data_IF_819623312886
#
_entry.id   IF_819623312886
#
_cell.length_a   1.000
_cell.length_b   1.000
_cell.length_c   1.000
_cell.angle_alpha   90.00
_cell.angle_beta   90.00
_cell.angle_gamma   90.00
#
_symmetry.space_group_name_H-M   'P 1'
#
loop_
_entity.id
_entity.type
_entity.pdbx_description
1 polymer ?
#
# COMPACT_ATOMS: atom_id res chain seq x y z
N UNK A 1 -17.26 19.97 10.51
CA UNK A 1 -17.30 18.79 9.52
C UNK A 1 -17.74 17.42 10.47
N UNK A 2 -18.92 16.71 9.81
CA UNK A 2 -19.14 15.46 10.83
C UNK A 2 -17.94 14.48 10.21
N UNK A 3 -17.42 14.01 11.51
CA UNK A 3 -16.30 12.64 10.71
C UNK A 3 -16.66 11.80 9.52
N UNK A 4 -18.25 11.34 9.29
CA UNK A 4 -18.21 10.50 8.23
C UNK A 4 -18.58 11.44 6.98
N UNK A 5 -18.71 12.76 7.25
CA UNK A 5 -18.80 13.54 5.50
C UNK A 5 -17.30 13.99 5.20
N UNK A 6 -16.21 13.57 6.31
CA UNK A 6 -15.14 14.09 5.44
C UNK A 6 -14.35 12.98 4.29
N UNK A 7 -14.42 13.45 3.30
CA UNK A 7 -13.96 12.83 1.86
C UNK A 7 -12.76 11.99 2.11
N UNK A 8 -11.80 12.02 2.63
CA UNK A 8 -10.69 11.58 3.57
C UNK A 8 -10.91 10.02 4.58
N UNK A 9 -12.01 9.75 4.88
CA UNK A 9 -12.70 9.14 6.17
C UNK A 9 -12.55 7.64 5.78
N UNK A 10 -11.48 7.03 6.74
CA UNK A 10 -10.85 5.64 6.43
C UNK A 10 -12.14 4.81 5.33
N UNK A 11 -13.29 4.90 5.52
CA UNK A 11 -14.59 3.16 4.60
C UNK A 11 -14.31 4.25 3.11
N UNK A 12 -13.91 5.45 2.99
CA UNK A 12 -13.47 6.08 1.51
C UNK A 12 -12.23 5.59 0.83
N UNK A 13 -11.63 6.01 1.67
CA UNK A 13 -9.84 5.34 1.21
C UNK A 13 -9.37 4.14 1.31
N UNK A 14 -10.29 3.06 1.97
CA UNK A 14 -10.43 1.90 2.33
C UNK A 14 -11.15 1.24 0.45
N UNK A 15 -12.04 1.68 0.14
CA UNK A 15 -12.90 1.27 -1.20
C UNK A 15 -12.02 1.42 -2.49
N UNK A 16 -10.63 1.90 -2.53
CA UNK A 16 -9.55 2.21 -3.70
C UNK A 16 -9.32 0.67 -3.81
N UNK A 17 -9.84 0.50 -4.71
CA UNK A 17 -8.80 -0.60 -6.00
C UNK A 17 -7.68 -0.75 -6.50
N UNK A 18 -7.21 -1.62 -6.71
CA UNK A 18 -5.88 -1.59 -7.83
C UNK A 18 -6.41 -1.72 -9.08
N UNK A 19 -5.73 -0.52 -9.44
CA UNK A 19 -6.08 -0.14 -11.23
C UNK A 19 -5.53 -0.56 -12.33
N UNK A 20 -5.44 -2.34 -12.11
CA UNK A 20 -5.00 -2.70 -13.31
C UNK A 20 -6.32 -3.49 -14.33
N UNK A 21 -5.69 -2.90 -15.66
CA UNK A 21 -6.52 -3.47 -16.66
C UNK A 21 -6.99 -5.01 -16.55
N UNK A 22 -7.98 -5.30 -17.57
CA UNK A 22 -8.12 -7.18 -17.02
C UNK A 22 -6.96 -8.00 -17.38
N UNK A 23 -6.13 -6.87 -19.23
CA UNK A 23 -5.48 -7.99 -19.45
C UNK A 23 -4.02 -8.10 -18.56
N UNK A 24 -4.02 -6.55 -17.99
CA UNK A 24 -2.44 -6.87 -17.22
C UNK A 24 -2.93 -7.39 -15.86
N UNK A 25 -3.96 -8.11 -15.22
CA UNK A 25 -4.16 -8.92 -13.77
C UNK A 25 -3.85 -10.27 -15.22
N UNK A 26 -4.45 -10.31 -15.99
CA UNK A 26 -4.30 -12.48 -16.73
C UNK A 26 -3.13 -11.88 -16.84
N UNK A 27 -2.15 -11.39 -17.49
CA UNK A 27 -0.52 -11.68 -17.66
C UNK A 27 0.31 -11.69 -15.96
N UNK A 28 -0.45 -10.88 -14.87
CA UNK A 28 0.19 -10.87 -13.39
C UNK A 28 -0.38 -12.38 -13.13
N UNK A 29 -1.47 -12.91 -13.67
CA UNK A 29 -1.85 -14.25 -12.61
C UNK A 29 -1.08 -15.81 -13.55
N UNK A 30 -0.74 -15.21 -15.04
CA UNK A 30 -0.05 -16.20 -15.89
C UNK A 30 1.22 -16.41 -14.48
N UNK A 31 2.37 -15.08 -14.60
CA UNK A 31 3.29 -14.69 -13.73
C UNK A 31 3.26 -15.43 -12.65
N UNK A 32 2.19 -15.74 -11.80
CA UNK A 32 2.73 -16.27 -10.30
C UNK A 32 2.52 -18.14 -11.04
N UNK A 33 1.75 -17.87 -11.92
CA UNK A 33 1.24 -19.72 -12.41
C UNK A 33 2.87 -20.32 -12.63
N UNK A 34 3.53 -19.32 -13.24
CA UNK A 34 4.67 -19.55 -13.38
C UNK A 34 5.81 -19.98 -12.25
N UNK A 35 5.47 -19.26 -11.31
CA UNK A 35 6.79 -19.46 -10.09
C UNK A 35 5.69 -20.38 -9.50
N UNK A 36 4.84 -20.89 -9.65
CA UNK A 36 3.85 -22.28 -8.90
C UNK A 36 3.45 -21.12 -7.53
N UNK A 37 2.79 -20.22 -7.70
CA UNK A 37 1.89 -19.71 -7.04
C UNK A 37 2.94 -18.98 -5.40
N UNK A 38 4.50 -19.18 -5.63
CA UNK A 38 5.10 -18.79 -4.53
C UNK A 38 6.07 -17.36 -4.85
N UNK A 39 5.61 -16.35 -4.45
CA UNK A 39 5.29 -15.12 -4.82
C UNK A 39 5.51 -14.07 -3.69
N UNK A 40 6.02 -13.30 -3.80
CA UNK A 40 6.00 -12.23 -3.00
C UNK A 40 5.62 -10.78 -3.38
N UNK A 41 5.03 -9.58 -2.68
CA UNK A 41 4.63 -8.16 -2.67
C UNK A 41 5.11 -7.86 -2.22
N UNK A 42 6.54 -6.61 -2.94
CA UNK A 42 7.51 -6.31 -1.70
C UNK A 42 7.15 -4.60 -2.18
N UNK A 43 7.42 -4.12 -0.83
CA UNK A 43 6.89 -2.51 -1.27
C UNK A 43 6.89 -1.85 0.11
N UNK A 44 7.25 -0.42 0.39
CA UNK A 44 7.22 0.16 1.76
C UNK A 44 5.66 0.38 1.90
N UNK A 45 5.73 0.91 3.25
CA UNK A 45 4.04 1.12 4.42
C UNK A 45 3.37 1.90 2.89
N UNK A 46 2.66 1.71 3.01
CA UNK A 46 0.95 2.88 2.41
C UNK A 46 1.09 2.41 1.05
N UNK A 47 2.04 1.61 0.04
CA UNK A 47 2.12 1.33 -1.07
C UNK A 47 0.92 0.35 -1.92
N UNK A 48 -0.28 0.33 -0.92
CA UNK A 48 -1.50 -0.85 -1.60
C UNK A 48 -1.05 -2.36 -1.97
N UNK A 49 0.03 -2.36 -0.98
CA UNK A 49 0.19 -4.23 -1.02
C UNK A 49 -0.58 -5.02 -0.39
N UNK A 50 -1.51 -4.67 0.77
CA UNK A 50 -2.41 -5.21 0.90
C UNK A 50 -3.66 -5.02 0.23
N UNK A 51 -3.97 -3.93 -0.73
CA UNK A 51 -4.85 -3.82 -1.38
C UNK A 51 -5.02 -4.71 -2.51
N UNK A 52 -3.45 -5.03 -3.10
CA UNK A 52 -3.22 -5.90 -4.33
C UNK A 52 -3.43 -7.18 -4.36
N UNK A 53 -3.16 -7.71 -2.44
CA UNK A 53 -3.56 -9.14 -2.19
C UNK A 53 -4.43 -9.29 -1.82
N UNK A 54 -5.67 -8.82 -1.42
CA UNK A 54 -6.83 -8.25 -1.37
C UNK A 54 -7.86 -8.91 -2.58
N UNK A 55 -7.26 -7.39 -3.77
CA UNK A 55 -7.76 -7.92 -5.09
C UNK A 55 -7.14 -9.11 -5.80
N UNK A 56 -6.10 -9.93 -5.60
CA UNK A 56 -5.38 -11.03 -6.15
C UNK A 56 -6.58 -11.87 -5.37
N UNK A 57 -6.89 -11.84 -4.39
CA UNK A 57 -7.58 -13.33 -3.57
C UNK A 57 -8.98 -13.16 -4.61
N UNK A 58 -9.67 -12.17 -4.51
CA UNK A 58 -10.94 -12.07 -5.53
C UNK A 58 -10.65 -12.85 -6.96
N UNK A 59 -9.72 -12.36 -7.49
CA UNK A 59 -9.41 -12.70 -8.65
C UNK A 59 -9.13 -14.53 -9.07
N UNK A 60 -7.81 -14.85 -7.46
CA UNK A 60 -8.30 -15.91 -7.56
C UNK A 60 -9.20 -16.99 -7.58
N UNK A 61 -10.22 -16.39 -6.38
CA UNK A 61 -11.51 -17.48 -6.35
C UNK A 61 -12.33 -17.78 -7.19
N UNK A 62 -12.41 -16.39 -8.65
CA UNK A 62 -13.12 -16.36 -9.60
C UNK A 62 -12.83 -17.16 -10.25
N UNK A 63 -11.64 -17.97 -10.43
CA UNK A 63 -10.77 -18.63 -11.24
C UNK A 63 -10.67 -20.04 -10.37
N UNK A 64 -11.73 -20.15 -9.73
CA UNK A 64 -11.77 -21.70 -8.91
C UNK A 64 -10.69 -21.95 -7.55
N UNK A 65 -9.92 -21.25 -7.36
CA UNK A 65 -8.60 -21.54 -6.71
C UNK A 65 -9.06 -21.15 -5.49
N UNK A 66 -8.93 -22.31 -4.62
CA UNK A 66 -9.35 -22.00 -3.25
C UNK A 66 -7.71 -21.64 -2.59
N UNK A 67 -8.53 -20.28 -1.86
CA UNK A 67 -7.47 -19.86 -1.02
C UNK A 67 -7.95 -19.56 0.31
N UNK A 68 -6.43 -19.42 1.31
CA UNK A 68 -6.81 -19.26 2.71
C UNK A 68 -5.54 -17.84 3.08
N UNK A 69 -6.41 -16.92 3.69
CA UNK A 69 -5.41 -15.77 3.77
C UNK A 69 -5.23 -15.23 5.46
N UNK A 70 -4.55 -14.78 5.86
CA UNK A 70 -4.39 -14.29 6.95
C UNK A 70 -3.61 -12.84 7.35
N UNK A 71 -3.93 -12.19 7.99
CA UNK A 71 -3.44 -10.90 8.23
C UNK A 71 -2.02 -10.86 9.38
N UNK A 72 -1.54 -10.10 9.38
CA UNK A 72 -0.07 -10.22 10.32
C UNK A 72 -0.35 -8.74 11.02
N UNK A 73 -0.90 -8.20 12.24
CA UNK A 73 -0.75 -6.81 12.62
C UNK A 73 0.47 -6.28 13.36
N UNK A 74 0.58 -5.11 13.71
CA UNK A 74 2.25 -4.33 14.16
C UNK A 74 1.67 -5.27 15.74
N UNK A 75 3.60 -5.31 15.50
CA UNK A 75 3.70 -6.23 16.79
C UNK A 75 3.23 -7.39 16.81
N UNK A 76 3.01 -8.58 15.73
CA UNK A 76 2.65 -9.87 16.19
C UNK A 76 3.45 -10.36 15.40
N UNK A 77 4.35 -10.70 16.50
CA UNK A 77 5.90 -11.31 16.01
C UNK A 77 6.02 -13.02 15.40
N UNK A 78 4.65 -13.72 15.58
CA UNK A 78 4.09 -14.95 15.52
C UNK A 78 3.27 -14.94 15.13
N UNK A 79 2.68 -16.07 14.78
CA UNK A 79 1.14 -16.51 14.13
C UNK A 79 0.78 -17.14 15.25
N UNK A 80 -0.85 -16.89 15.20
CA UNK A 80 -1.39 -17.98 16.63
C UNK A 80 -0.94 -19.02 16.17
N UNK A 81 -1.20 -20.12 17.40
CA UNK A 81 -0.84 -21.47 17.09
C UNK A 81 -1.57 -22.23 15.86
N UNK A 82 -3.20 -21.61 16.08
CA UNK A 82 -4.02 -22.19 15.49
C UNK A 82 -4.41 -22.10 13.64
N UNK A 83 -3.34 -20.54 13.68
CA UNK A 83 -3.41 -20.46 12.17
C UNK A 83 -1.84 -21.07 11.63
N UNK A 84 -1.24 -21.25 12.25
CA UNK A 84 0.30 -21.82 11.91
C UNK A 84 -0.40 -23.33 11.53
N UNK A 85 -1.45 -23.67 12.23
CA UNK A 85 -1.40 -25.11 12.10
C UNK A 85 -2.75 -25.52 10.81
N UNK A 86 -3.45 -24.10 10.42
CA UNK A 86 -4.12 -24.13 9.72
C UNK A 86 -3.19 -23.74 8.30
N UNK A 87 -1.84 -23.19 8.17
CA UNK A 87 -1.04 -23.19 7.37
C UNK A 87 -0.97 -24.29 6.77
N UNK A 88 0.04 -25.13 7.71
CA UNK A 88 0.63 -26.57 7.60
C UNK A 88 -0.20 -27.52 6.98
N UNK A 89 -1.55 -27.28 7.27
CA UNK A 89 -2.75 -28.96 7.12
C UNK A 89 -3.99 -28.08 6.09
N UNK A 90 -3.45 -27.45 5.39
CA UNK A 90 -3.85 -26.90 4.43
C UNK A 90 -4.16 -28.33 3.11
N UNK A 91 -5.55 -27.98 1.95
CA UNK A 91 -5.23 -29.22 0.95
C UNK A 91 -4.24 -28.70 -0.21
N UNK A 92 -3.29 -29.51 -0.74
CA UNK A 92 -1.93 -29.71 -1.26
C UNK A 92 -2.21 -28.06 -2.87
N UNK A 93 -3.26 -27.74 -2.79
CA UNK A 93 -3.73 -26.99 -3.97
C UNK A 93 -4.01 -25.58 -3.33
N UNK A 94 -4.15 -25.59 -1.86
CA UNK A 94 -4.72 -24.11 -1.59
C UNK A 94 -3.50 -23.13 -1.65
N UNK A 95 -3.40 -22.29 -1.88
CA UNK A 95 -3.05 -21.15 -2.35
C UNK A 95 -3.57 -20.16 -0.53
N UNK A 96 -2.16 -20.51 0.17
CA UNK A 96 -1.87 -19.80 1.30
C UNK A 96 -1.49 -18.13 1.20
N UNK A 97 -1.81 -17.31 1.61
CA UNK A 97 -1.51 -15.68 1.34
C UNK A 97 -1.21 -15.20 3.05
N UNK A 98 -0.29 -14.54 3.40
CA UNK A 98 -0.07 -13.65 4.45
C UNK A 98 0.17 -12.73 4.26
N UNK A 99 -0.80 -11.44 4.68
CA UNK A 99 -0.57 -10.10 4.72
C UNK A 99 0.15 -9.82 5.83
N UNK A 100 1.72 -9.28 5.74
CA UNK A 100 2.05 -8.40 7.06
C UNK A 100 3.50 -9.53 7.21
N UNK A 101 3.98 -10.15 6.38
CA UNK A 101 5.37 -11.53 6.76
C UNK A 101 6.15 -10.52 7.39
N UNK A 102 6.17 -9.40 7.04
CA UNK A 102 7.68 -8.76 8.10
C UNK A 102 7.32 -8.39 9.08
N UNK A 103 6.74 -8.78 9.71
CA UNK A 103 6.28 -8.74 11.51
C UNK A 103 6.72 -9.61 12.11
N UNK A 104 6.60 -10.99 11.28
CA UNK A 104 7.31 -12.37 11.87
C UNK A 104 8.73 -12.00 12.33
N UNK A 105 9.04 -13.01 13.68
CA UNK A 105 10.70 -12.94 13.62
C UNK A 105 10.90 -13.79 12.63
N UNK A 106 12.49 -13.03 11.97
CA UNK A 106 13.33 -13.34 11.09
C UNK A 106 13.75 -15.38 10.94
N UNK A 107 13.31 -15.76 12.21
CA UNK A 107 13.69 -16.77 12.79
C UNK A 107 12.44 -18.41 12.20
N UNK A 108 11.08 -17.14 12.81
CA UNK A 108 10.11 -18.09 12.16
C UNK A 108 9.65 -17.71 10.61
N UNK A 109 9.42 -16.41 10.07
CA UNK A 109 9.50 -16.43 8.58
C UNK A 109 10.08 -17.34 8.11
N UNK A 110 11.49 -17.54 8.41
CA UNK A 110 12.25 -18.65 7.50
C UNK A 110 11.82 -19.84 7.91
N UNK A 111 11.67 -20.49 8.84
CA UNK A 111 10.88 -21.84 9.22
C UNK A 111 9.68 -21.72 8.05
N UNK A 112 8.94 -20.80 8.22
CA UNK A 112 7.36 -20.71 7.67
C UNK A 112 7.64 -20.63 6.24
N UNK A 113 8.86 -19.85 5.27
CA UNK A 113 9.57 -19.63 4.07
C UNK A 113 10.24 -21.05 3.52
N UNK A 114 10.59 -21.51 4.58
CA UNK A 114 11.46 -22.66 4.33
C UNK A 114 10.49 -24.23 4.12
N UNK A 115 9.41 -24.34 4.98
CA UNK A 115 8.32 -25.21 4.54
C UNK A 115 7.44 -25.29 3.59
N UNK A 116 6.71 -24.45 3.10
CA UNK A 116 6.55 -23.86 1.28
C UNK A 116 6.92 -23.82 0.61
N UNK A 117 8.51 -23.71 0.63
CA UNK A 117 9.26 -23.82 -0.60
C UNK A 117 9.62 -25.71 -0.54
N UNK A 118 9.83 -26.24 0.45
CA UNK A 118 10.18 -27.68 0.05
C UNK A 118 9.30 -28.36 -0.28
N UNK A 119 8.00 -27.99 0.51
CA UNK A 119 6.51 -29.07 0.12
C UNK A 119 6.09 -28.38 -1.10
N UNK A 120 6.89 -27.42 -2.23
CA UNK A 120 6.19 -26.69 -3.43
C UNK A 120 4.82 -26.10 -3.36
N UNK A 121 3.92 -26.01 -2.43
CA UNK A 121 2.90 -25.85 -2.28
C UNK A 121 3.19 -23.98 -2.07
N UNK A 122 1.60 -23.78 -2.89
CA UNK A 122 1.32 -22.38 -2.92
C UNK A 122 1.57 -21.27 -1.62
N UNK A 123 2.43 -20.25 -2.05
CA UNK A 123 2.75 -19.28 -0.94
C UNK A 123 2.65 -18.27 -1.52
N UNK A 124 1.88 -17.03 -1.15
CA UNK A 124 2.01 -15.33 -1.83
C UNK A 124 1.67 -14.93 0.00
N UNK A 125 2.52 -13.96 -0.14
CA UNK A 125 3.18 -13.13 1.07
C UNK A 125 3.46 -11.32 0.55
N UNK A 126 3.17 -10.66 1.84
CA UNK A 126 3.26 -9.31 1.69
C UNK A 126 4.47 -9.08 2.27
N UNK A 127 5.62 -8.19 2.02
CA UNK A 127 6.72 -7.57 2.39
C UNK A 127 6.98 -6.56 1.75
N UNK A 128 7.75 -5.76 3.01
CA UNK A 128 8.57 -4.31 3.11
C UNK A 128 9.77 -4.22 1.79
N UNK A 129 10.60 -5.30 2.22
CA UNK A 129 11.96 -5.38 1.29
C UNK A 129 11.85 -6.80 0.58
N UNK A 130 12.41 -6.84 -0.29
CA UNK A 130 13.36 -7.84 -1.09
C UNK A 130 13.87 -8.59 -0.02
N UNK A 131 13.40 -10.45 0.14
CA UNK A 131 14.14 -11.35 0.79
C UNK A 131 14.73 -12.37 -0.01
N UNK A 132 14.74 -13.62 0.34
CA UNK A 132 14.98 -14.88 -0.28
C UNK A 132 13.69 -15.46 -1.17
N UNK A 133 12.75 -14.91 -0.71
CA UNK A 133 11.62 -15.02 -1.62
C UNK A 133 11.29 -14.62 -3.16
N UNK A 134 10.93 -15.19 -3.76
CA UNK A 134 10.17 -14.99 -5.17
C UNK A 134 9.88 -13.94 -5.68
N UNK A 135 10.23 -12.86 -6.15
CA UNK A 135 9.51 -11.41 -6.02
C UNK A 135 8.77 -11.84 -6.91
N UNK A 136 7.19 -11.82 -6.75
CA UNK A 136 5.72 -11.65 -7.70
C UNK A 136 5.78 -10.01 -8.63
N UNK A 137 5.97 -8.83 -7.28
CA UNK A 137 5.57 -7.62 -7.78
C UNK A 137 6.21 -6.55 -6.73
N UNK A 138 6.54 -5.67 -7.26
CA UNK A 138 7.37 -4.73 -6.37
C UNK A 138 6.15 -3.50 -6.61
N UNK A 139 5.24 -2.94 -5.07
CA UNK A 139 4.40 -2.07 -4.96
C UNK A 139 5.46 -0.59 -5.31
N UNK A 140 5.55 0.37 -6.06
CA UNK A 140 5.61 1.55 -5.72
C UNK A 140 4.66 2.57 -5.65
N UNK A 141 4.63 3.28 -5.16
CA UNK A 141 3.46 4.79 -4.80
C UNK A 141 4.38 5.53 -5.51
N UNK A 142 3.36 6.40 -6.24
CA UNK A 142 3.90 7.76 -7.03
C UNK A 142 2.89 8.70 -6.44
N UNK A 143 3.66 10.20 -6.80
CA UNK A 143 2.93 11.65 -6.32
C UNK A 143 1.49 11.48 -7.24
N UNK A 144 1.59 10.70 -8.87
CA UNK A 144 0.54 10.65 -9.45
C UNK A 144 -0.74 9.76 -8.82
N UNK A 145 -0.49 8.59 -8.20
CA UNK A 145 -1.22 8.21 -7.81
C UNK A 145 -2.17 8.52 -6.24
N UNK A 146 -1.18 9.76 -5.36
CA UNK A 146 -1.62 10.74 -4.53
C UNK A 146 -2.37 11.79 -5.38
N UNK A 147 -2.56 12.09 -6.22
CA UNK A 147 -3.04 13.10 -7.08
C UNK A 147 -4.75 12.31 -7.63
N UNK A 148 -4.57 11.40 -8.08
CA UNK A 148 -5.74 10.96 -8.70
C UNK A 148 -6.77 10.37 -7.76
N UNK A 149 -6.25 9.92 -6.03
CA UNK A 149 -6.51 9.29 -5.10
C UNK A 149 -7.44 10.56 -4.46
N UNK A 150 -6.86 11.59 -4.68
CA UNK A 150 -7.56 13.03 -4.08
C UNK A 150 -8.31 13.42 -4.95
N UNK A 151 -7.84 13.38 -5.47
CA UNK A 151 -9.24 14.06 -7.39
C UNK A 151 -10.19 13.42 -6.99
N UNK A 152 -10.40 11.96 -6.90
CA UNK A 152 -11.54 11.08 -6.96
C UNK A 152 -12.18 11.52 -5.52
N UNK A 153 -11.99 11.47 -4.32
CA UNK A 153 -12.14 11.57 -3.04
C UNK A 153 -12.90 13.11 -3.23
N UNK A 154 -12.25 13.98 -3.56
CA UNK A 154 -12.78 15.31 -3.59
C UNK A 154 -13.77 15.71 -4.43
N UNK A 155 -14.29 14.73 -5.89
CA UNK A 155 -14.85 14.94 -6.54
C UNK A 155 -14.62 16.07 -7.66
N UNK A 156 -13.13 16.83 -7.67
CA UNK A 156 -13.59 18.35 -8.06
C UNK A 156 -13.92 19.47 -6.91
N UNK A 157 -13.97 19.31 -6.02
CA UNK A 157 -14.90 20.53 -5.15
C UNK A 157 -13.25 21.33 -4.42
N UNK A 158 -12.03 21.22 -5.32
CA UNK A 158 -11.28 22.15 -4.29
C UNK A 158 -10.09 22.29 -5.68
N UNK A 159 -9.89 23.26 -5.93
CA UNK A 159 -8.65 23.47 -6.98
C UNK A 159 -7.92 23.81 -6.77
N UNK A 160 -6.54 23.14 -7.28
CA UNK A 160 -4.81 22.69 -7.18
C UNK A 160 -4.62 22.71 -5.81
N UNK A 161 -4.97 21.09 -5.74
CA UNK A 161 -4.21 20.34 -4.63
C UNK A 161 -2.94 19.94 -4.71
N UNK A 162 -2.82 19.73 -5.91
CA UNK A 162 -1.08 19.52 -6.63
C UNK A 162 -0.01 20.03 -5.42
N UNK A 163 -0.03 21.12 -5.09
CA UNK A 163 1.37 21.66 -4.43
C UNK A 163 1.53 20.47 -2.86
N UNK A 164 -0.39 20.67 -1.89
CA UNK A 164 -0.26 20.28 -1.03
C UNK A 164 -0.12 18.82 -1.24
N UNK A 165 -0.62 18.22 -2.20
CA UNK A 165 -0.23 16.22 -2.74
C UNK A 165 1.59 16.58 -2.32
N UNK A 166 1.77 17.09 -3.34
CA UNK A 166 3.24 17.23 -3.55
C UNK A 166 4.13 17.25 -1.69
N UNK A 167 3.63 18.14 -1.06
CA UNK A 167 4.28 18.70 0.26
C UNK A 167 3.71 17.37 1.29
N UNK A 168 2.56 16.48 1.72
CA UNK A 168 2.12 15.64 2.02
C UNK A 168 3.21 14.57 1.70
N UNK A 169 2.81 14.03 0.03
CA UNK A 169 4.13 13.18 -0.40
C UNK A 169 5.26 12.84 0.14
N UNK A 170 6.03 14.22 0.26
CA UNK A 170 7.48 14.69 0.69
C UNK A 170 7.86 13.74 1.70
N UNK A 171 6.99 14.72 2.65
CA UNK A 171 6.71 14.41 4.12
C UNK A 171 6.51 12.68 4.84
N UNK A 172 5.61 12.51 4.08
CA UNK A 172 5.15 10.61 4.67
C UNK A 172 6.50 9.84 3.59
N UNK A 173 7.40 10.56 2.81
CA UNK A 173 8.11 9.55 1.86
C UNK A 173 7.78 8.83 1.22
N UNK A 174 6.75 9.23 0.28
CA UNK A 174 5.66 8.41 -0.60
C UNK A 174 4.88 7.26 0.29
N UNK A 175 4.42 7.14 1.31
CA UNK A 175 3.55 6.51 2.09
C UNK A 175 2.25 7.71 2.37
N UNK A 176 1.70 6.89 1.26
CA UNK A 176 -0.18 7.48 0.35
C UNK A 176 -0.94 6.96 1.94
N UNK A 177 -0.62 6.36 2.60
CA UNK A 177 -1.91 5.78 3.97
C UNK A 177 -1.54 7.41 4.79
N UNK A 178 -0.77 7.80 5.01
CA UNK A 178 -0.23 8.38 5.93
C UNK A 178 -0.42 10.06 5.26
N UNK A 179 -0.69 10.15 4.17
CA UNK A 179 -0.50 11.24 3.21
C UNK A 179 -2.21 11.47 3.45
N UNK A 180 -2.95 10.79 3.24
CA UNK A 180 -4.07 10.33 3.32
C UNK A 180 -4.87 10.65 4.66
N UNK A 181 -4.51 10.33 5.51
CA UNK A 181 -4.52 10.56 7.06
C UNK A 181 -4.53 11.89 7.30
N UNK A 182 -3.19 12.52 7.18
CA UNK A 182 -2.86 14.44 7.22
C UNK A 182 -4.19 14.61 6.72
N UNK A 183 -4.58 14.33 4.92
CA UNK A 183 -5.49 15.29 4.56
C UNK A 183 -6.85 15.26 5.26
N UNK A 184 -7.29 13.92 5.45
CA UNK A 184 -8.07 13.70 7.01
C UNK A 184 -8.39 14.75 7.73
N UNK A 185 -7.11 15.26 8.75
CA UNK A 185 -6.74 15.87 9.88
C UNK A 185 -6.55 17.40 9.03
N UNK A 186 -6.61 17.74 8.01
CA UNK A 186 -6.62 18.77 7.65
C UNK A 186 -7.94 19.55 6.96
N UNK A 187 -8.65 18.60 6.34
CA UNK A 187 -10.21 18.89 6.45
C UNK A 187 -10.78 18.74 7.81
N UNK A 188 -10.35 18.18 8.59
CA UNK A 188 -11.05 18.38 9.90
C UNK A 188 -11.01 19.37 10.54
N UNK A 189 -9.84 20.39 10.75
CA UNK A 189 -9.49 21.17 11.12
C UNK A 189 -9.84 23.08 10.53
N UNK A 190 -10.53 22.63 8.91
CA UNK A 190 -11.18 23.82 8.77
C UNK A 190 -11.71 23.21 7.07
N UNK A 191 -12.90 23.15 6.85
CA UNK A 191 -13.15 23.07 5.48
C UNK A 191 -12.52 24.54 4.07
N UNK A 192 -12.75 25.57 4.71
CA UNK A 192 -11.97 26.49 4.29
C UNK A 192 -10.16 26.79 3.90
N UNK A 193 -9.87 25.78 4.50
CA UNK A 193 -8.09 26.15 5.03
C UNK A 193 -7.89 25.88 3.96
N UNK A 194 -8.12 25.31 2.97
CA UNK A 194 -7.48 24.54 1.65
C UNK A 194 -6.94 25.39 0.88
N UNK A 195 -7.80 26.95 0.60
CA UNK A 195 -7.54 27.92 0.13
C UNK A 195 -6.18 28.70 0.77
N UNK A 196 -6.34 28.47 2.09
CA UNK A 196 -5.54 29.18 2.94
C UNK A 196 -4.21 28.59 3.05
N UNK A 197 -3.76 27.22 3.14
CA UNK A 197 -3.31 26.17 3.62
C UNK A 197 -2.22 26.29 2.39
N UNK A 198 -2.57 26.22 0.95
CA UNK A 198 -1.96 26.39 -0.66
C UNK A 198 -1.12 27.92 -0.86
N UNK A 199 -2.00 28.81 -0.18
CA UNK A 199 -1.48 29.65 -0.38
C UNK A 199 -0.07 30.03 0.86
N UNK A 200 -0.41 29.51 2.15
CA UNK A 200 0.72 29.31 3.20
C UNK A 200 2.12 28.61 2.44
N UNK A 201 1.83 27.17 1.79
CA UNK A 201 2.89 26.71 1.34
C UNK A 201 3.51 26.99 0.42
N UNK A 202 3.03 27.69 -0.61
CA UNK A 202 3.10 28.30 -2.03
C UNK A 202 4.09 29.68 -1.43
N UNK A 203 3.67 30.71 -0.34
CA UNK A 203 4.41 31.69 0.40
C UNK A 203 5.59 30.73 1.18
N UNK A 204 5.83 29.83 1.20
CA UNK A 204 6.93 29.25 2.45
C UNK A 204 8.05 29.05 1.26
N UNK A 205 7.50 27.94 0.31
CA UNK A 205 8.57 28.10 -0.90
C UNK A 205 9.21 28.77 -1.63
N UNK A 206 8.65 30.36 -1.57
CA UNK A 206 8.72 31.12 -2.62
C UNK A 206 9.72 31.88 -1.61
N UNK A 207 9.53 31.72 -0.48
CA UNK A 207 10.39 32.67 0.56
C UNK A 207 11.61 31.74 0.33
N UNK A 208 11.67 30.49 0.69
CA UNK A 208 12.82 29.22 0.24
C UNK A 208 13.72 29.60 -0.97
N UNK A 209 13.42 29.73 -1.72
CA UNK A 209 13.57 29.97 -3.39
C UNK A 209 14.60 31.03 -3.30
N UNK A 210 13.76 32.14 -2.63
CA UNK A 210 14.09 33.52 -2.96
C UNK A 210 15.55 33.74 -1.64
N UNK A 211 15.89 33.21 -1.01
CA UNK A 211 16.80 32.65 0.00
C UNK A 211 17.68 32.38 -0.44
N UNK A 212 17.86 31.08 -1.67
CA UNK A 212 18.51 29.97 -2.82
C UNK A 212 19.25 31.41 -3.55
N UNK A 213 18.24 31.77 -4.05
CA UNK A 213 19.13 32.67 -5.20
C UNK A 213 19.89 33.95 -4.66
N UNK A 214 19.58 34.33 -3.70
CA UNK A 214 20.63 35.57 -2.66
C UNK A 214 21.75 35.14 -2.16
N UNK A 215 21.78 34.05 -2.35
CA UNK A 215 23.43 33.65 -1.71
C UNK A 215 24.08 32.93 -2.63
N UNK A 216 23.73 32.92 -3.85
CA UNK A 216 24.61 32.84 -5.34
C UNK A 216 25.17 34.11 -6.16
N UNK A 217 25.06 34.88 -5.47
CA UNK A 217 25.40 36.55 -6.19
C UNK A 217 25.77 37.44 -5.51
N UNK A 218 26.96 36.52 -3.82
CA UNK A 218 27.73 37.12 -3.55
C UNK A 218 28.82 36.18 -3.56
N UNK A 219 29.40 35.74 -4.75
CA UNK A 219 30.74 34.99 -4.54
C UNK A 219 31.56 35.52 -5.63
#
# INVERSE_FOLDING_TARGET
MRAKENPFAVHRVSQFRYQWSEAKWCSAIMQLESISYQGAIVGPHGCGKTTLLEDLIVRLRSRGQQTFSFQLHTGERRLPLAVESQFTNLPPKTIALLDGAEQLSSWRWRQLANYFRRSGRPFIVTLHQAGRWPIWFQCKSDLAILNQMVDELLQGAVADCDETNRHLYAKHQGNIRDALREWYDLMAKSPTALTEHASEVATLNNRRRLSIITMSETA
#
